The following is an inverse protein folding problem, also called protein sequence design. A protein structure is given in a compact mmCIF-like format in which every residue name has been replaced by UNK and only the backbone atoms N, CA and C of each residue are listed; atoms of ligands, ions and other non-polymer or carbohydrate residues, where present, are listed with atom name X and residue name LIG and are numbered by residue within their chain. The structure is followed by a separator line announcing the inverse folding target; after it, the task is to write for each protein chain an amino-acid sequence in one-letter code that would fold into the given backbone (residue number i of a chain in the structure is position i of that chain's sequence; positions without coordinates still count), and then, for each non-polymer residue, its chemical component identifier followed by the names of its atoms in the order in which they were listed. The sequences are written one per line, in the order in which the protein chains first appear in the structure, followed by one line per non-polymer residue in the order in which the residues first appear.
data_IF_177151642750
#
_entry.id   IF_177151642750
#
_cell.length_a   1.000
_cell.length_b   1.000
_cell.length_c   1.000
_cell.angle_alpha   90.00
_cell.angle_beta   90.00
_cell.angle_gamma   90.00
#
_symmetry.space_group_name_H-M   'P 1'
#
loop_
_entity.id
_entity.type
_entity.pdbx_description
1 polymer ?
#
# COMPACT_ATOMS: atom_id res chain seq x y z
N UNK A 1 -2.45 -18.72 -20.13
CA UNK A 1 -2.36 -19.17 -19.05
C UNK A 1 -0.85 -18.65 -18.51
N UNK A 2 -0.88 -17.35 -17.81
CA UNK A 2 0.41 -16.74 -16.72
C UNK A 2 0.58 -17.75 -15.30
N UNK A 3 1.08 -18.88 -15.29
CA UNK A 3 1.09 -19.13 -13.89
C UNK A 3 2.14 -18.60 -13.28
N UNK A 4 1.68 -17.02 -12.34
CA UNK A 4 2.60 -16.43 -11.71
C UNK A 4 2.24 -17.20 -10.56
N UNK A 5 3.19 -17.77 -10.23
CA UNK A 5 3.56 -18.60 -8.79
C UNK A 5 4.00 -17.23 -7.92
N UNK A 6 3.45 -18.28 -6.87
CA UNK A 6 4.27 -17.02 -5.22
C UNK A 6 5.30 -16.79 -5.20
N UNK A 7 6.57 -17.44 -6.29
CA UNK A 7 7.84 -17.69 -6.74
C UNK A 7 8.13 -15.99 -7.60
N UNK A 8 7.65 -16.31 -8.67
CA UNK A 8 7.48 -15.54 -9.84
C UNK A 8 7.13 -14.13 -8.83
N UNK A 9 6.14 -13.88 -8.39
CA UNK A 9 5.38 -12.74 -8.15
C UNK A 9 6.68 -11.95 -6.75
N UNK A 10 7.40 -12.89 -6.12
CA UNK A 10 8.25 -12.22 -5.38
C UNK A 10 9.54 -12.16 -6.17
N UNK A 11 10.20 -12.43 -7.14
CA UNK A 11 10.80 -12.49 -8.15
C UNK A 11 10.80 -10.69 -8.67
N UNK A 12 9.44 -10.63 -9.34
CA UNK A 12 8.87 -9.50 -9.97
C UNK A 12 9.38 -8.13 -8.80
N UNK A 13 8.52 -8.05 -7.55
CA UNK A 13 8.55 -7.79 -6.24
C UNK A 13 10.05 -6.83 -5.88
N UNK A 14 10.59 -7.93 -6.08
CA UNK A 14 12.70 -7.69 -5.92
C UNK A 14 12.86 -6.62 -7.04
N UNK A 15 12.46 -7.19 -8.45
CA UNK A 15 13.13 -6.36 -9.32
C UNK A 15 12.35 -4.55 -9.58
N UNK A 16 11.57 -4.44 -8.57
CA UNK A 16 10.67 -3.55 -9.02
C UNK A 16 11.39 -2.69 -7.39
N UNK A 17 11.33 -3.20 -6.69
CA UNK A 17 12.49 -2.15 -5.61
C UNK A 17 13.19 -2.05 -5.85
N UNK A 18 14.14 -2.63 -6.26
CA UNK A 18 15.21 -2.18 -7.14
C UNK A 18 15.50 -1.53 -7.82
N UNK A 19 14.67 -1.86 -9.08
CA UNK A 19 14.52 -0.12 -9.92
C UNK A 19 14.18 0.84 -9.42
N UNK A 20 12.86 0.67 -8.03
CA UNK A 20 12.34 2.34 -8.07
C UNK A 20 12.86 2.58 -6.38
N UNK A 21 13.48 1.87 -6.00
CA UNK A 21 14.26 1.81 -4.24
C UNK A 21 13.43 1.65 -3.39
N UNK A 22 14.02 1.53 -2.26
CA UNK A 22 12.83 1.04 -1.00
C UNK A 22 12.67 2.50 -0.79
N UNK A 23 13.76 3.53 -0.71
CA UNK A 23 12.98 5.13 -0.27
C UNK A 23 11.57 5.28 -0.87
N UNK A 24 12.01 5.43 -2.08
CA UNK A 24 10.76 5.69 -3.15
C UNK A 24 9.53 5.24 -3.21
N UNK A 25 9.88 3.96 -2.50
CA UNK A 25 8.32 2.86 -2.53
C UNK A 25 8.02 3.62 -0.95
N UNK A 26 8.66 3.22 -0.13
CA UNK A 26 7.86 4.01 1.15
C UNK A 26 7.35 5.25 1.36
N UNK A 27 8.27 6.02 0.64
CA UNK A 27 7.59 7.47 0.68
C UNK A 27 6.40 7.45 0.00
N UNK A 28 6.05 7.22 -1.38
CA UNK A 28 4.75 6.28 -1.76
C UNK A 28 3.97 6.18 -0.71
N UNK A 29 3.79 4.88 -0.34
CA UNK A 29 3.11 4.27 1.13
C UNK A 29 2.55 4.93 1.99
N UNK A 30 4.26 6.05 2.44
CA UNK A 30 3.51 6.78 3.49
C UNK A 30 2.61 7.54 3.15
N UNK A 31 2.85 8.66 2.03
CA UNK A 31 1.96 9.44 1.04
C UNK A 31 -0.14 8.61 1.39
N UNK A 32 0.26 8.14 0.63
CA UNK A 32 -0.84 7.01 0.38
C UNK A 32 -1.74 6.71 1.71
N UNK A 33 -0.47 5.92 2.59
CA UNK A 33 -0.95 5.48 3.70
C UNK A 33 -2.06 6.69 4.68
N UNK A 34 -1.65 8.02 5.03
CA UNK A 34 -2.00 8.90 5.32
C UNK A 34 -3.44 9.43 4.61
N UNK A 35 -3.21 9.37 3.56
CA UNK A 35 -4.84 9.78 2.30
C UNK A 35 -5.68 8.87 2.71
N UNK A 36 -5.64 7.14 3.12
CA UNK A 36 -6.31 6.07 3.23
C UNK A 36 -6.95 6.44 4.73
N UNK A 37 -5.58 6.59 5.60
CA UNK A 37 -6.65 6.64 7.12
C UNK A 37 -7.21 7.99 7.32
N UNK A 38 -6.60 8.98 6.87
CA UNK A 38 -8.18 10.09 6.64
C UNK A 38 -9.10 9.75 5.95
N UNK A 39 -8.87 9.37 4.52
CA UNK A 39 -10.60 8.64 4.29
C UNK A 39 -11.25 7.37 5.15
N UNK A 40 -10.47 6.89 5.73
CA UNK A 40 -10.69 5.69 7.10
C UNK A 40 -11.97 6.49 7.90
N UNK A 41 -10.96 7.55 8.70
CA UNK A 41 -11.59 8.69 9.43
C UNK A 41 -13.01 9.26 8.91
N UNK A 42 -12.70 9.62 7.90
CA UNK A 42 -13.46 10.92 7.76
C UNK A 42 -15.29 9.76 7.70
N UNK A 43 -14.83 8.47 6.55
CA UNK A 43 -16.29 7.46 6.39
C UNK A 43 -16.28 6.64 7.89
N UNK A 44 -15.37 6.54 8.86
CA UNK A 44 -15.73 6.35 10.58
C UNK A 44 -16.35 7.19 10.94
N UNK A 45 -16.63 8.37 10.88
CA UNK A 45 -16.54 9.59 11.51
C UNK A 45 -18.04 9.56 11.82
N UNK A 46 -18.62 8.78 11.05
CA UNK A 46 -20.62 8.62 11.56
C UNK A 46 -20.98 7.61 12.19
N UNK A 47 -19.86 7.31 12.43
CA UNK A 47 -20.10 5.58 14.01
C UNK A 47 -18.95 6.00 15.18
N UNK A 48 -18.89 7.15 15.58
CA UNK A 48 -18.12 7.27 16.84
C UNK A 48 -18.52 8.69 17.33
N UNK A 49 -19.88 8.59 17.19
CA UNK A 49 -20.64 9.70 17.83
C UNK A 49 -21.54 9.38 18.96
N UNK A 50 -21.72 7.72 19.25
CA UNK A 50 -22.21 7.42 19.82
C UNK A 50 -21.20 7.13 21.59
N UNK A 51 -21.36 8.49 22.23
CA UNK A 51 -21.40 8.29 23.92
C UNK A 51 -22.85 9.47 24.11
#
# INVERSE_FOLDING_TARGET
MFHLGQTELIVILIVVVLLFGAGRIGRIATELGSSIRSFKEGLSGGQDEKQ
#
